data_IF_475666743482
#
_entry.id   IF_475666743482
#
_cell.length_a   1.000
_cell.length_b   1.000
_cell.length_c   1.000
_cell.angle_alpha   90.00
_cell.angle_beta   90.00
_cell.angle_gamma   90.00
#
_symmetry.space_group_name_H-M   'P 1'
#
loop_
_entity.id
_entity.type
_entity.pdbx_description
1 polymer ?
#
# COMPACT_ATOMS: atom_id res chain seq x y z
N UNK A 1 -17.19 -3.65 21.81
CA UNK A 1 -17.02 -2.77 20.32
C UNK A 1 -15.30 -3.85 20.22
N UNK A 2 -14.90 -4.45 19.67
CA UNK A 2 -13.84 -5.49 19.14
C UNK A 2 -13.15 -4.11 18.98
N UNK A 3 -12.02 -4.17 19.26
CA UNK A 3 -10.82 -3.45 18.67
C UNK A 3 -10.83 -3.14 16.97
N UNK A 4 -10.63 -2.68 16.67
CA UNK A 4 -10.34 -2.55 14.80
C UNK A 4 -9.16 -3.07 14.61
N UNK A 5 -8.40 -4.23 14.34
CA UNK A 5 -7.47 -4.70 13.99
C UNK A 5 -6.45 -3.72 12.97
N UNK A 6 -4.95 -3.54 12.98
CA UNK A 6 -4.48 -2.58 12.31
C UNK A 6 -4.26 -3.33 11.10
N UNK A 7 -4.46 -2.37 10.15
CA UNK A 7 -4.12 -3.32 8.67
C UNK A 7 -3.12 -2.39 8.08
N UNK A 8 -2.32 -3.26 7.13
CA UNK A 8 -1.34 -2.37 5.87
C UNK A 8 -2.05 -2.55 4.62
N UNK A 9 -2.67 -1.31 4.00
CA UNK A 9 -3.11 -1.27 2.75
C UNK A 9 -2.28 -1.09 1.58
N UNK A 10 -1.89 -1.57 0.58
CA UNK A 10 -1.16 -1.42 -0.64
C UNK A 10 -1.55 -1.20 -2.03
N UNK A 11 -1.74 -0.02 -2.47
CA UNK A 11 -2.19 0.23 -3.75
C UNK A 11 -0.81 0.45 -4.79
N UNK A 12 -1.51 -0.91 -5.49
CA UNK A 12 -0.80 -1.60 -6.16
C UNK A 12 -1.19 -1.25 -8.02
N UNK A 13 0.07 -1.84 -8.97
CA UNK A 13 0.19 -1.33 -10.03
C UNK A 13 1.21 -1.19 -10.85
N UNK A 14 1.27 -0.80 -12.36
CA UNK A 14 2.64 -0.17 -13.14
C UNK A 14 2.49 1.32 -12.69
N UNK A 15 4.13 1.57 -13.43
CA UNK A 15 3.66 3.35 -13.34
C UNK A 15 2.48 3.68 -14.59
N UNK A 16 2.27 5.23 -14.28
CA UNK A 16 0.67 5.57 -14.94
C UNK A 16 -0.77 5.02 -14.06
N UNK A 17 -0.41 4.19 -13.40
CA UNK A 17 -1.83 3.89 -13.39
C UNK A 17 -2.79 4.83 -12.18
N UNK A 18 -1.95 5.88 -11.72
CA UNK A 18 -2.44 7.18 -10.31
C UNK A 18 -2.60 6.14 -8.87
N UNK A 19 -1.44 5.16 -8.77
CA UNK A 19 -1.14 4.91 -7.68
C UNK A 19 -1.06 6.15 -6.28
N UNK A 20 -0.16 6.87 -6.50
CA UNK A 20 -0.21 7.88 -5.35
C UNK A 20 -1.22 8.81 -5.67
N UNK A 21 -1.86 9.01 -6.79
CA UNK A 21 -3.34 9.30 -6.44
C UNK A 21 -4.61 8.92 -5.83
N UNK A 22 -4.83 7.60 -6.10
CA UNK A 22 -5.58 6.62 -5.34
C UNK A 22 -5.28 6.36 -3.93
N UNK A 23 -3.88 6.75 -3.48
CA UNK A 23 -3.47 6.25 -2.29
C UNK A 23 -3.83 7.13 -1.20
N UNK A 24 -3.53 8.65 -1.69
CA UNK A 24 -3.76 9.60 -1.10
C UNK A 24 -5.20 10.20 -0.65
N UNK A 25 -6.01 9.96 -1.63
CA UNK A 25 -7.26 9.71 -1.66
C UNK A 25 -8.27 8.79 -0.30
N UNK A 26 -7.59 7.46 -0.47
CA UNK A 26 -7.93 6.48 0.08
C UNK A 26 -7.35 6.88 1.56
N UNK A 27 -6.56 6.80 1.89
CA UNK A 27 -5.67 7.38 2.92
C UNK A 27 -6.53 8.44 3.78
N UNK A 28 -6.73 9.30 3.22
CA UNK A 28 -7.86 10.29 3.75
C UNK A 28 -9.17 9.66 3.92
N UNK A 29 -9.79 9.39 2.85
CA UNK A 29 -11.00 8.62 3.41
C UNK A 29 -11.21 7.05 4.14
N UNK A 30 -9.72 6.60 4.56
CA UNK A 30 -9.69 6.05 5.90
C UNK A 30 -9.11 6.41 7.18
N UNK A 31 -8.76 7.70 7.25
CA UNK A 31 -8.53 8.38 8.53
C UNK A 31 -7.21 7.50 8.54
N UNK A 32 -6.27 7.10 7.79
CA UNK A 32 -5.18 6.29 7.44
C UNK A 32 -3.68 7.73 7.00
N UNK A 33 -2.39 7.10 7.80
CA UNK A 33 -1.53 7.59 7.28
C UNK A 33 -1.18 7.45 5.88
N UNK A 34 -0.90 7.99 4.57
CA UNK A 34 -0.18 7.87 3.69
C UNK A 34 1.38 7.49 3.41
N UNK A 35 1.70 6.58 2.59
CA UNK A 35 3.18 7.01 2.66
C UNK A 35 3.93 6.61 1.02
N UNK A 36 4.61 7.56 0.73
CA UNK A 36 4.66 6.68 -0.93
C UNK A 36 5.96 6.06 -0.89
N UNK A 37 5.97 4.94 -1.30
CA UNK A 37 6.65 3.61 -0.84
C UNK A 37 8.24 3.72 -1.76
N UNK A 38 8.14 5.24 -2.98
CA UNK A 38 9.16 5.30 -3.56
C UNK A 38 10.44 6.06 -2.67
N UNK A 39 9.93 7.02 -1.55
CA UNK A 39 10.55 7.52 -0.52
C UNK A 39 11.10 6.55 0.44
N UNK A 40 11.19 5.35 0.05
CA UNK A 40 11.65 4.24 0.35
C UNK A 40 12.47 3.74 0.27
N UNK A 41 12.83 3.75 -1.33
CA UNK A 41 14.21 3.71 -1.87
C UNK A 41 15.36 3.80 -0.55
N UNK A 42 16.14 2.63 -0.85
CA UNK A 42 17.86 2.77 -0.77
C UNK A 42 18.52 4.04 -1.64
N UNK A 43 19.54 4.78 -1.17
CA UNK A 43 20.02 5.52 -2.57
C UNK A 43 20.60 4.51 -3.33
N UNK A 44 21.03 3.20 -3.30
CA UNK A 44 21.58 2.92 -4.22
C UNK A 44 20.73 2.59 -5.41
N UNK A 45 19.22 2.26 -5.42
CA UNK A 45 18.56 1.76 -6.36
C UNK A 45 18.07 3.69 -6.71
N UNK A 46 17.63 4.24 -5.74
CA UNK A 46 18.28 5.35 -6.56
C UNK A 46 18.82 6.21 -7.57
N UNK A 47 20.21 5.89 -7.43
CA UNK A 47 21.50 6.29 -8.04
C UNK A 47 21.47 4.86 -9.66
N UNK A 48 21.00 3.98 -9.44
CA UNK A 48 20.71 3.01 -10.35
C UNK A 48 19.45 3.38 -11.01
N UNK A 49 18.57 3.46 -10.81
CA UNK A 49 17.39 4.20 -12.00
C UNK A 49 17.83 5.34 -12.07
N UNK A 50 18.63 6.30 -11.50
CA UNK A 50 18.58 7.55 -12.59
C UNK A 50 19.68 7.33 -13.33
N UNK A 51 20.57 6.37 -13.35
CA UNK A 51 21.70 6.22 -14.46
C UNK A 51 20.63 5.08 -15.91
N UNK A 52 19.60 5.08 -14.99
CA UNK A 52 18.53 4.15 -16.74
C UNK A 52 18.81 2.83 -16.44
N UNK A 53 18.95 2.26 -15.11
CA UNK A 53 19.03 0.81 -14.95
C UNK A 53 18.17 0.61 -14.17
N UNK A 54 17.36 -1.16 -14.90
CA UNK A 54 16.18 -1.42 -14.01
C UNK A 54 17.22 -2.19 -12.71
N UNK A 55 16.12 -2.39 -11.95
CA UNK A 55 16.58 -2.92 -10.65
C UNK A 55 16.23 -4.72 -10.31
N UNK A 56 16.91 -4.77 -9.86
CA UNK A 56 16.60 -6.56 -9.85
C UNK A 56 16.15 -7.00 -8.39
N UNK A 57 15.58 -8.31 -8.21
CA UNK A 57 14.92 -8.73 -6.95
C UNK A 57 16.28 -7.82 -6.11
N UNK A 58 17.37 -8.82 -6.05
CA UNK A 58 18.01 -8.06 -5.09
C UNK A 58 18.13 -6.82 -4.46
N UNK A 59 17.81 -5.99 -5.12
CA UNK A 59 17.78 -4.33 -5.25
C UNK A 59 16.72 -3.75 -4.43
N UNK A 60 15.44 -4.83 -5.10
CA UNK A 60 14.24 -4.64 -4.39
C UNK A 60 13.56 -4.89 -3.01
N UNK A 61 14.34 -6.31 -2.95
CA UNK A 61 13.92 -7.06 -1.46
C UNK A 61 14.23 -6.13 0.25
N UNK A 62 15.53 -5.46 0.24
CA UNK A 62 15.51 -4.28 1.53
C UNK A 62 14.88 -3.37 1.09
N UNK A 63 13.75 -2.74 -0.21
CA UNK A 63 13.01 -1.68 0.00
C UNK A 63 11.62 -2.19 0.34
N UNK A 64 11.20 -3.91 -0.10
CA UNK A 64 10.20 -3.84 0.65
C UNK A 64 10.41 -4.31 1.99
N UNK A 65 11.05 -4.60 2.34
CA UNK A 65 11.37 -4.76 3.99
C UNK A 65 11.37 -3.60 4.42
N UNK A 66 11.97 -2.40 3.91
CA UNK A 66 12.25 -1.38 4.36
C UNK A 66 10.44 -0.60 4.80
N UNK A 67 9.57 -0.66 3.63
CA UNK A 67 8.32 -0.47 3.43
C UNK A 67 7.19 -1.12 4.56
N UNK A 68 7.42 -2.45 4.40
CA UNK A 68 6.80 -3.52 5.79
C UNK A 68 7.47 -3.08 6.99
N UNK A 69 8.52 -2.70 7.52
CA UNK A 69 8.76 -2.34 8.93
C UNK A 69 8.66 -0.72 8.88
N UNK A 70 8.39 -0.17 8.13
CA UNK A 70 7.93 1.42 8.33
C UNK A 70 6.05 1.32 8.57
N UNK A 71 5.45 0.45 7.92
CA UNK A 71 4.29 0.15 8.31
C UNK A 71 3.92 -0.37 9.55
N UNK A 72 5.23 -1.34 10.19
CA UNK A 72 4.58 -1.91 11.26
C UNK A 72 4.97 -1.03 12.79
N UNK A 73 5.93 -0.05 12.14
CA UNK A 73 6.43 1.03 13.60
C UNK A 73 5.12 2.27 13.65
N UNK A 74 4.80 2.77 12.31
CA UNK A 74 3.41 3.87 12.35
C UNK A 74 2.52 3.38 13.09
N UNK A 75 1.58 1.84 12.64
CA UNK A 75 1.18 1.05 13.11
C UNK A 75 1.06 0.71 14.56
N UNK A 76 2.36 0.49 15.23
CA UNK A 76 2.85 0.92 16.87
C UNK A 76 2.74 1.83 17.72
N UNK A 77 3.29 2.88 16.58
CA UNK A 77 3.11 4.58 17.84
C UNK A 77 1.72 4.76 18.01
N UNK A 78 0.69 4.34 16.73
CA UNK A 78 -0.73 4.52 16.69
C UNK A 78 -1.54 3.85 18.45
N UNK A 79 -1.03 2.93 18.62
CA UNK A 79 -1.46 2.18 19.50
C UNK A 79 -0.59 2.85 21.22
N UNK A 80 0.35 3.13 21.13
CA UNK A 80 1.20 3.80 21.97
C UNK A 80 0.29 5.67 22.79
N UNK A 81 0.05 5.78 20.95
CA UNK A 81 -0.87 6.86 21.03
C UNK A 81 -2.07 6.96 21.16
N UNK A 82 -2.65 6.99 22.60
CA UNK A 82 -3.98 6.74 22.75
C UNK A 82 -4.85 8.22 22.47
N UNK A 83 -6.02 8.06 21.77
CA UNK A 83 -6.84 9.15 21.15
C UNK A 83 -6.40 10.49 21.83
N UNK A 84 -5.50 11.07 20.82
CA UNK A 84 -5.27 12.56 21.32
C UNK A 84 -5.97 13.29 22.23
N UNK A 85 -5.44 13.74 23.35
CA UNK A 85 -6.30 14.81 24.31
C UNK A 85 -5.77 16.03 23.68
N UNK A 86 -6.57 16.31 22.28
CA UNK A 86 -6.47 17.69 21.56
C UNK A 86 -7.11 19.20 22.47
N UNK A 87 -6.26 19.60 22.69
CA UNK A 87 -6.72 21.35 23.52
C UNK A 87 -8.27 21.28 23.43
N UNK A 88 -8.23 22.24 24.73
CA UNK A 88 -9.67 22.52 24.91
C UNK A 88 -9.82 23.98 24.45
N UNK A 89 -10.80 23.99 23.00
CA UNK A 89 -11.56 25.11 22.50
C UNK A 89 -12.75 25.10 22.03
N UNK A 90 -13.12 25.89 22.74
CA UNK A 90 -14.83 25.85 22.33
C UNK A 90 -15.71 26.01 20.64
N UNK A 91 -16.72 24.83 21.37
CA UNK A 91 -17.30 24.80 20.01
C UNK A 91 -18.25 23.61 20.35
N UNK A 92 -19.51 23.60 20.63
CA UNK A 92 -20.50 22.61 20.65
C UNK A 92 -20.75 21.20 18.95
N UNK A 93 -20.00 20.22 19.29
CA UNK A 93 -21.06 19.31 18.43
C UNK A 93 -20.68 18.00 19.48
N UNK A 94 -21.64 17.40 19.78
CA UNK A 94 -21.48 16.02 20.01
C UNK A 94 -21.71 14.77 19.14
N UNK A 95 -20.23 14.56 18.68
CA UNK A 95 -19.98 13.24 18.02
C UNK A 95 -18.81 12.41 18.80
N UNK A 96 -19.47 11.43 18.92
CA UNK A 96 -18.15 10.49 19.78
C UNK A 96 -16.76 10.15 19.27
N UNK A 97 -16.25 10.10 19.61
CA UNK A 97 -14.80 10.08 18.96
C UNK A 97 -14.68 8.60 18.06
N UNK A 98 -14.78 8.40 17.20
CA UNK A 98 -14.88 7.02 16.25
C UNK A 98 -14.23 6.07 16.41
N UNK A 99 -13.63 5.22 16.79
CA UNK A 99 -12.52 4.39 16.93
C UNK A 99 -11.47 4.48 15.22
N UNK A 100 -10.76 4.93 15.75
CA UNK A 100 -9.64 5.06 14.44
C UNK A 100 -9.37 4.01 13.91
N UNK A 101 -9.34 3.36 12.64
CA UNK A 101 -8.72 1.57 12.44
C UNK A 101 -7.31 2.24 12.13
N UNK A 102 -6.75 1.75 13.22
CA UNK A 102 -5.38 1.88 13.19
C UNK A 102 -5.11 1.46 11.67
N UNK A 103 -3.77 1.76 10.89
CA UNK A 103 -2.96 1.29 9.50
C UNK A 103 -2.52 2.38 9.05
N UNK A 104 -2.41 1.91 8.03
CA UNK A 104 -1.19 2.54 7.12
C UNK A 104 -2.22 2.82 5.57
N UNK A 105 -1.63 3.37 4.69
CA UNK A 105 -1.78 2.67 3.51
C UNK A 105 -0.49 3.52 2.08
N UNK A 106 0.08 2.37 1.60
CA UNK A 106 1.51 2.80 1.11
C UNK A 106 0.62 2.34 -0.58
N UNK A 107 1.58 3.24 -1.37
CA UNK A 107 1.72 3.22 -2.59
C UNK A 107 3.16 2.72 -2.77
N UNK A 108 2.78 1.30 -3.87
CA UNK A 108 3.96 0.89 -4.16
C UNK A 108 3.62 -0.48 -5.04
N UNK A 109 4.64 -0.12 -6.16
CA UNK A 109 4.54 -1.21 -7.91
C UNK A 109 4.23 -2.95 -7.51
N UNK A 110 4.74 -3.25 -6.15
CA UNK A 110 4.02 -4.75 -6.19
C UNK A 110 4.55 -5.80 -6.89
N UNK A 111 4.59 -5.51 -8.25
CA UNK A 111 4.25 -6.53 -9.45
C UNK A 111 4.55 -7.91 -9.44
N UNK A 112 5.48 -8.41 -8.44
CA UNK A 112 5.43 -10.06 -8.52
C UNK A 112 4.71 -10.85 -7.09
N UNK A 113 4.30 -11.90 -6.92
CA UNK A 113 4.00 -12.54 -5.97
C UNK A 113 5.16 -12.16 -4.74
N UNK A 114 6.21 -12.81 -5.32
CA UNK A 114 7.15 -12.68 -4.09
C UNK A 114 7.35 -11.55 -3.37
N UNK A 115 7.16 -10.11 -4.11
CA UNK A 115 6.58 -9.08 -3.65
C UNK A 115 5.97 -9.09 -2.47
N UNK A 116 4.77 -9.10 -2.99
CA UNK A 116 3.38 -9.56 -2.16
C UNK A 116 3.63 -9.88 -1.16
N UNK A 117 4.42 -10.97 -1.13
CA UNK A 117 4.25 -11.92 0.15
C UNK A 117 5.77 -11.52 1.08
N UNK A 118 6.43 -10.22 0.81
CA UNK A 118 7.50 -9.66 1.62
C UNK A 118 6.51 -8.54 2.21
N UNK A 119 5.31 -7.87 2.00
CA UNK A 119 4.75 -6.87 2.08
C UNK A 119 3.68 -7.71 2.85
N UNK A 120 3.15 -8.96 3.05
CA UNK A 120 2.49 -9.54 3.73
C UNK A 120 2.81 -10.13 4.85
N UNK A 121 4.38 -10.10 4.97
CA UNK A 121 5.44 -10.36 6.25
C UNK A 121 5.65 -11.95 6.00
N UNK A 122 5.42 -12.34 5.05
CA UNK A 122 6.77 -13.98 4.45
C UNK A 122 7.91 -13.86 4.73
N UNK A 123 8.48 -13.94 5.51
CA UNK A 123 10.06 -14.72 5.31
C UNK A 123 10.35 -15.29 4.25
N UNK A 124 10.96 -14.13 3.41
CA UNK A 124 11.51 -14.91 2.17
C UNK A 124 12.74 -14.59 2.97
N UNK A 125 13.87 -14.93 3.34
CA UNK A 125 15.20 -15.16 4.18
C UNK A 125 15.89 -14.05 4.25
N UNK A 126 16.20 -13.55 5.31
CA UNK A 126 17.55 -12.94 5.76
C UNK A 126 18.34 -11.75 4.67
N UNK A 127 17.50 -10.36 4.86
CA UNK A 127 17.82 -9.25 4.49
C UNK A 127 17.74 -7.71 5.03
N UNK A 128 16.81 -7.92 6.22
CA UNK A 128 16.26 -6.58 6.58
C UNK A 128 15.48 -6.40 7.64
N UNK A 129 16.22 -7.70 8.79
CA UNK A 129 15.84 -7.47 10.27
C UNK A 129 16.39 -6.30 10.57
N UNK A 130 15.93 -5.10 11.47
CA UNK A 130 16.45 -4.37 12.31
C UNK A 130 16.96 -5.01 13.63
N UNK A 131 18.06 -5.44 13.61
CA UNK A 131 18.68 -5.71 14.88
C UNK A 131 18.22 -5.21 16.30
N UNK A 132 17.86 -4.74 16.17
CA UNK A 132 16.94 -3.52 17.53
C UNK A 132 15.77 -3.89 17.56
N UNK A 133 14.81 -5.08 16.62
CA UNK A 133 13.97 -5.11 16.61
C UNK A 133 13.14 -6.46 17.13
N UNK A 134 13.64 -6.63 18.64
CA UNK A 134 13.54 -7.56 19.15
C UNK A 134 11.76 -7.43 19.66
N UNK A 135 10.75 -7.20 19.32
CA UNK A 135 9.61 -7.54 19.68
C UNK A 135 8.94 -8.52 18.36
N UNK A 136 8.26 -9.40 19.31
CA UNK A 136 7.00 -9.63 18.65
C UNK A 136 6.36 -9.50 17.02
N UNK A 137 6.81 -9.55 16.16
CA UNK A 137 6.65 -9.15 14.77
C UNK A 137 4.76 -9.27 14.86
N UNK A 138 4.24 -7.33 14.96
CA UNK A 138 2.79 -7.54 14.59
C UNK A 138 2.33 -8.16 13.72
N UNK A 139 1.25 -9.16 13.62
CA UNK A 139 0.21 -9.59 12.96
C UNK A 139 -0.25 -8.11 12.17
N UNK A 140 0.05 -8.03 10.88
CA UNK A 140 0.10 -6.78 10.37
C UNK A 140 -1.31 -7.20 9.08
N UNK A 141 -2.08 -7.85 8.99
CA UNK A 141 -2.86 -8.20 7.87
C UNK A 141 -2.74 -7.11 6.28
N UNK A 142 -2.32 -7.35 5.59
CA UNK A 142 -2.01 -7.09 4.28
C UNK A 142 -2.72 -6.74 3.29
N UNK A 143 -3.54 -5.56 3.10
CA UNK A 143 -4.45 -5.80 1.34
C UNK A 143 -3.57 -5.11 0.05
N UNK A 144 -4.07 -5.32 -0.87
CA UNK A 144 -3.75 -5.23 -1.88
C UNK A 144 -4.74 -4.34 -2.77
N UNK A 145 -5.01 -3.22 -3.13
CA UNK A 145 -5.51 -2.39 -4.06
C UNK A 145 -4.85 -2.18 -5.48
N UNK A 146 -5.44 -3.05 -6.73
CA UNK A 146 -4.54 -3.39 -7.37
C UNK A 146 -4.92 -2.85 -8.76
N UNK A 147 -4.52 -1.35 -9.35
CA UNK A 147 -5.25 -0.24 -10.15
C UNK A 147 -4.48 -1.27 -12.10
N UNK A 148 -5.59 -1.89 -12.27
CA UNK A 148 -5.24 -2.81 -13.64
C UNK A 148 -6.01 -2.11 -14.90
N UNK A 149 -5.21 -1.81 -15.82
CA UNK A 149 -5.23 -1.31 -17.06
C UNK A 149 -4.55 -1.65 -18.34
N UNK A 150 -5.10 -1.53 -19.63
CA UNK A 150 -4.58 -2.17 -20.39
C UNK A 150 -3.54 -1.93 -21.34
N UNK A 151 -2.15 -2.14 -21.77
CA UNK A 151 -1.42 -0.88 -22.25
C UNK A 151 -1.42 -0.12 -23.56
N UNK A 152 -2.88 -0.30 -24.08
CA UNK A 152 -3.05 0.82 -24.70
C UNK A 152 -4.13 2.32 -23.58
N UNK A 153 -4.41 2.40 -22.72
CA UNK A 153 -4.80 3.09 -21.81
C UNK A 153 -3.92 3.42 -21.07
N UNK A 154 -2.86 2.70 -20.73
CA UNK A 154 -1.98 3.17 -19.57
C UNK A 154 -0.67 4.29 -20.36
N UNK A 155 -0.64 3.76 -21.86
CA UNK A 155 0.18 4.53 -22.29
C UNK A 155 -0.41 5.92 -23.19
N UNK A 156 -1.53 5.82 -23.48
CA UNK A 156 -2.30 7.15 -23.44
C UNK A 156 -2.12 7.99 -22.54
N UNK A 157 -2.58 7.29 -21.42
CA UNK A 157 -2.55 8.45 -20.07
C UNK A 157 -1.40 8.86 -19.92
N UNK A 158 0.22 7.95 -20.25
CA UNK A 158 1.56 8.40 -19.79
C UNK A 158 1.54 9.95 -20.47
N UNK A 159 1.34 9.55 -22.53
CA UNK A 159 1.49 10.54 -23.60
C UNK A 159 0.78 11.85 -22.76
N UNK A 160 -0.32 11.85 -22.61
CA UNK A 160 -1.07 12.64 -22.28
C UNK A 160 -0.35 13.65 -20.93
N UNK A 161 0.50 13.33 -20.32
CA UNK A 161 1.58 13.60 -19.26
C UNK A 161 2.72 14.66 -20.25
N UNK A 162 2.77 14.55 -20.83
CA UNK A 162 3.82 15.09 -21.76
C UNK A 162 5.43 14.03 -21.42
N UNK A 163 6.17 13.71 -22.68
CA UNK A 163 7.31 13.49 -22.72
C UNK A 163 7.55 12.40 -22.91
N UNK A 164 8.16 12.24 -24.04
CA UNK A 164 8.48 11.24 -25.16
C UNK A 164 9.64 9.99 -25.14
N UNK A 165 8.93 8.67 -25.86
CA UNK A 165 9.58 7.59 -25.86
C UNK A 165 10.45 6.45 -24.82
N UNK A 166 10.74 7.39 -24.04
CA UNK A 166 11.31 6.41 -22.84
C UNK A 166 10.23 5.96 -21.57
N UNK A 167 9.17 6.70 -21.96
CA UNK A 167 7.96 6.23 -20.97
C UNK A 167 7.23 4.68 -21.96
N UNK A 168 7.44 4.37 -22.80
CA UNK A 168 6.72 3.16 -23.07
C UNK A 168 7.43 1.81 -22.94
N UNK A 169 8.52 2.05 -23.16
CA UNK A 169 9.60 0.83 -23.11
C UNK A 169 9.68 0.44 -21.45
N UNK A 170 9.46 1.54 -20.51
CA UNK A 170 9.31 1.27 -19.32
C UNK A 170 7.96 0.71 -19.04
N UNK A 171 7.09 1.08 -19.64
CA UNK A 171 5.59 0.55 -18.82
C UNK A 171 5.88 -0.88 -19.59
N UNK A 172 6.28 -0.94 -21.15
CA UNK A 172 6.80 -2.33 -21.22
C UNK A 172 7.47 -3.54 -20.52
N UNK A 173 8.04 -3.22 -19.99
CA UNK A 173 8.94 -3.86 -18.82
C UNK A 173 7.99 -4.09 -17.71
N UNK A 174 7.32 -2.96 -17.18
CA UNK A 174 6.63 -3.23 -16.47
C UNK A 174 5.53 -4.07 -16.30
N UNK A 175 4.70 -4.45 -17.36
CA UNK A 175 3.62 -5.42 -17.64
C UNK A 175 4.33 -6.66 -18.18
N UNK A 176 5.56 -6.67 -18.54
CA UNK A 176 6.25 -8.19 -18.27
C UNK A 176 6.49 -8.81 -17.04
N UNK A 177 6.70 -7.69 -16.11
CA UNK A 177 7.55 -7.87 -14.76
C UNK A 177 6.15 -8.30 -13.88
N UNK A 178 4.64 -7.95 -14.21
CA UNK A 178 3.63 -8.24 -13.57
C UNK A 178 3.27 -9.35 -13.56
N UNK A 179 3.02 -10.21 -12.40
CA UNK A 179 2.51 -11.31 -11.77
C UNK A 179 1.17 -11.00 -11.90
N UNK A 180 0.30 -11.20 -12.16
CA UNK A 180 -1.16 -10.89 -12.26
C UNK A 180 -2.16 -11.60 -10.97
N UNK A 181 -2.36 -10.27 -9.24
CA UNK A 181 -2.94 -10.56 -8.83
C UNK A 181 -4.15 -10.83 -8.24
N UNK A 182 -4.92 -10.72 -8.94
CA UNK A 182 -6.56 -10.91 -9.18
C UNK A 182 -6.96 -12.23 -8.37
N UNK A 183 -6.50 -13.41 -8.46
CA UNK A 183 -6.59 -14.57 -7.65
C UNK A 183 -5.78 -14.55 -5.91
N UNK A 184 -5.44 -13.74 -5.81
CA UNK A 184 -4.40 -13.33 -4.70
C UNK A 184 -5.78 -13.26 -3.48
N UNK A 185 -5.31 -13.68 -2.50
CA UNK A 185 -6.33 -13.45 -1.42
C UNK A 185 -5.78 -11.67 -0.87
N UNK A 186 -6.52 -11.03 0.04
CA UNK A 186 -6.55 -9.63 0.19
C UNK A 186 -6.28 -8.31 -0.83
N UNK A 187 -6.93 -9.14 -2.46
CA UNK A 187 -6.77 -8.05 -3.50
C UNK A 187 -8.18 -7.76 -3.88
N UNK A 188 -8.16 -6.12 -4.11
CA UNK A 188 -9.09 -5.52 -5.14
C UNK A 188 -8.58 -4.85 -6.37
N UNK A 189 -9.67 -5.52 -7.08
CA UNK A 189 -9.36 -5.28 -8.57
C UNK A 189 -10.27 -3.60 -8.41
N UNK A 190 -9.73 -3.00 -9.52
CA UNK A 190 -9.86 -1.58 -10.16
C UNK A 190 -9.13 -0.99 -11.27
N UNK A 191 -10.49 -0.74 -11.91
CA UNK A 191 -10.05 -0.56 -13.28
C UNK A 191 -9.47 1.21 -13.29
N UNK A 192 -8.35 1.32 -13.96
CA UNK A 192 -7.70 2.63 -14.17
C UNK A 192 -8.50 3.67 -14.98
N UNK A 193 -9.56 3.40 -15.89
CA UNK A 193 -10.26 4.08 -16.40
C UNK A 193 -11.63 4.42 -15.17
N UNK A 194 -12.06 3.88 -14.09
CA UNK A 194 -12.56 4.75 -13.08
C UNK A 194 -11.98 5.99 -12.66
N UNK A 195 -13.10 7.07 -12.16
CA UNK A 195 -12.44 8.04 -11.00
C UNK A 195 -12.00 7.58 -10.19
N UNK A 196 -10.89 8.54 -9.72
CA UNK A 196 -9.91 8.01 -8.33
C UNK A 196 -11.56 8.27 -7.33
N UNK A 197 -12.44 8.89 -7.85
CA UNK A 197 -13.86 8.69 -6.57
C UNK A 197 -14.20 7.51 -6.81
N UNK A 198 -14.74 7.01 -7.27
CA UNK A 198 -15.24 5.64 -7.70
C UNK A 198 -14.13 4.74 -7.22
N UNK A 199 -13.24 4.80 -8.01
CA UNK A 199 -11.67 3.41 -7.15
C UNK A 199 -11.92 3.61 -5.86
N UNK A 200 -11.79 4.99 -5.10
CA UNK A 200 -12.10 5.16 -3.40
C UNK A 200 -13.06 4.63 -2.86
N UNK A 201 -14.57 4.43 -3.49
CA UNK A 201 -15.84 3.97 -2.75
C UNK A 201 -15.56 2.36 -3.32
N UNK A 202 -15.15 1.70 -4.06
CA UNK A 202 -15.00 0.45 -4.44
C UNK A 202 -14.00 -0.25 -3.79
N UNK A 203 -12.46 0.29 -3.43
CA UNK A 203 -11.59 0.13 -2.62
C UNK A 203 -12.33 -0.15 -0.94
N UNK A 204 -12.46 1.24 -0.25
CA UNK A 204 -13.84 0.67 0.84
C UNK A 204 -14.18 -0.25 1.11
N UNK A 205 -15.56 -0.07 -0.38
CA UNK A 205 -16.30 -1.03 -0.21
C UNK A 205 -15.81 -2.64 0.33
N UNK A 206 -14.59 -2.98 -0.60
CA UNK A 206 -14.16 -4.81 -0.17
C UNK A 206 -13.25 -4.36 0.59
N UNK A 207 -12.77 -3.54 0.89
CA UNK A 207 -11.50 -3.54 1.93
C UNK A 207 -12.84 -3.84 3.52
N UNK A 208 -13.45 -3.25 3.51
CA UNK A 208 -14.58 -3.57 4.63
C UNK A 208 -15.67 -5.18 4.65
N UNK A 209 -15.54 -6.00 3.73
CA UNK A 209 -15.94 -6.89 3.57
C UNK A 209 -14.90 -7.80 4.07
N UNK A 210 -13.43 -7.94 3.45
CA UNK A 210 -12.70 -8.61 4.03
C UNK A 210 -12.21 -8.57 5.45
N UNK A 211 -12.45 -7.30 6.21
CA UNK A 211 -12.53 -6.98 7.62
C UNK A 211 -14.01 -7.83 8.24
N UNK A 212 -14.83 -7.93 7.74
CA UNK A 212 -16.22 -8.68 8.28
C UNK A 212 -15.73 -10.15 8.12
N UNK A 213 -15.24 -10.82 6.62
CA UNK A 213 -14.63 -12.38 6.67
C UNK A 213 -13.58 -12.41 7.39
N UNK A 214 -12.83 -11.70 8.10
CA UNK A 214 -11.90 -12.02 9.02
C UNK A 214 -12.43 -12.79 10.58
N UNK A 215 -13.23 -11.94 10.84
CA UNK A 215 -13.83 -12.11 12.13
C UNK A 215 -14.92 -13.49 12.03
N UNK A 216 -15.41 -13.27 11.26
CA UNK A 216 -16.46 -14.94 11.12
C UNK A 216 -15.17 -16.01 11.49
N UNK A 217 -14.16 -16.00 10.86
CA UNK A 217 -13.09 -17.49 10.74
C UNK A 217 -12.41 -17.24 11.85
N UNK A 218 -12.45 -16.36 12.75
CA UNK A 218 -11.68 -16.39 14.09
C UNK A 218 -12.16 -15.84 15.12
N UNK A 219 -13.51 -16.34 15.40
CA UNK A 219 -14.78 -16.09 16.60
C UNK A 219 -14.81 -17.80 17.46
N UNK A 220 -14.32 -18.99 16.57
CA UNK A 220 -14.12 -20.25 17.18
C UNK A 220 -12.80 -20.62 17.98
N UNK A 221 -12.64 -20.03 19.23
CA UNK A 221 -11.68 -20.49 19.80
C UNK A 221 -11.93 -19.80 21.52
#
# INVERSE_FOLDING_TARGET
>A
MSAMESVLIVVMGVSGTGKSTLGTALAASLHMPYIDGDDLHPRSNVNKMAAGRPLTDADREPWLHAIRNTAERLVADQSVSGPARGDVAKGTETGSPTPHASGVVVACSALRRAYRDILRGFDVGAGGADPDAQGARTVLPTYFVFIDGSREVLLERMLKRNGHFMKATMLDSQLTTLEDPRSEEGVVVLSVQDTTQTQVEKAVGALKAFRQGYKDDHVDD
#
